data_IF_730920156678
#
_entry.id   IF_730920156678
#
_cell.length_a   1.000
_cell.length_b   1.000
_cell.length_c   1.000
_cell.angle_alpha   90.00
_cell.angle_beta   90.00
_cell.angle_gamma   90.00
#
_symmetry.space_group_name_H-M   'P 1'
#
loop_
_entity.id
_entity.type
_entity.pdbx_description
1 polymer ?
#
# COMPACT_ATOMS: atom_id res chain seq x y z
N UNK A 1 20.49 -24.86 14.27
CA UNK A 1 19.16 -24.64 13.53
C UNK A 1 18.71 -23.31 14.30
N UNK A 2 18.86 -23.12 15.87
CA UNK A 2 18.25 -21.72 16.83
C UNK A 2 19.09 -20.75 16.20
N UNK A 3 20.27 -21.19 16.51
CA UNK A 3 21.32 -19.99 16.44
C UNK A 3 21.27 -19.20 14.97
N UNK A 4 20.80 -20.14 14.01
CA UNK A 4 21.27 -19.33 12.71
C UNK A 4 19.14 -18.94 12.51
N UNK A 5 18.39 -18.88 13.32
CA UNK A 5 17.35 -18.28 13.16
C UNK A 5 17.36 -17.05 13.69
N UNK A 6 17.88 -16.78 15.36
CA UNK A 6 18.09 -15.54 15.92
C UNK A 6 18.82 -15.05 15.14
N UNK A 7 20.03 -15.35 14.67
CA UNK A 7 21.08 -13.97 13.92
C UNK A 7 19.96 -13.94 12.43
N UNK A 8 19.14 -14.82 12.14
CA UNK A 8 18.56 -14.06 10.73
C UNK A 8 17.16 -13.12 11.26
N UNK A 9 16.89 -13.55 12.07
CA UNK A 9 15.92 -12.60 13.22
C UNK A 9 16.82 -11.17 13.65
N UNK A 10 17.53 -10.98 14.06
CA UNK A 10 18.24 -10.37 14.57
C UNK A 10 19.17 -9.03 13.28
N UNK A 11 19.22 -9.55 12.32
CA UNK A 11 19.71 -9.19 10.85
C UNK A 11 18.42 -8.50 10.08
N UNK A 12 17.27 -9.25 9.90
CA UNK A 12 16.01 -8.35 9.81
C UNK A 12 15.46 -7.15 10.80
N UNK A 13 16.08 -7.45 12.17
CA UNK A 13 15.56 -6.22 12.50
C UNK A 13 16.45 -4.96 12.53
N UNK A 14 17.71 -4.84 12.34
CA UNK A 14 18.44 -4.09 11.77
C UNK A 14 18.32 -3.60 10.40
N UNK A 15 18.05 -3.96 9.51
CA UNK A 15 18.01 -4.11 8.13
C UNK A 15 16.14 -2.78 8.04
N UNK A 16 15.50 -3.35 9.28
CA UNK A 16 14.43 -2.88 9.48
C UNK A 16 14.36 -1.45 9.91
N UNK A 17 14.99 -1.60 11.25
CA UNK A 17 15.13 0.23 12.09
C UNK A 17 16.29 1.03 10.80
N UNK A 18 17.39 0.51 10.04
CA UNK A 18 17.96 1.12 8.88
C UNK A 18 16.93 1.62 7.81
N UNK A 19 16.21 1.01 7.59
CA UNK A 19 15.08 1.35 6.45
C UNK A 19 13.97 2.48 6.76
N UNK A 20 13.61 2.35 8.00
CA UNK A 20 12.76 2.92 8.77
C UNK A 20 13.55 4.26 8.58
N UNK A 21 14.52 4.04 9.30
CA UNK A 21 15.66 5.68 9.77
C UNK A 21 15.98 6.30 8.10
N UNK A 22 15.80 5.67 7.53
CA UNK A 22 16.20 6.54 6.26
C UNK A 22 14.69 7.09 5.53
N UNK A 23 13.97 6.40 5.25
CA UNK A 23 12.37 6.76 4.95
C UNK A 23 12.09 8.13 5.76
N UNK A 24 12.55 8.18 6.81
CA UNK A 24 12.02 9.19 8.01
C UNK A 24 12.72 10.48 7.61
N UNK A 25 14.05 10.09 7.43
CA UNK A 25 15.07 11.20 7.42
C UNK A 25 14.89 12.12 5.82
N UNK A 26 14.67 11.72 4.45
CA UNK A 26 14.58 11.87 3.60
C UNK A 26 13.77 12.51 3.46
N UNK A 27 12.50 12.94 3.44
CA UNK A 27 11.40 14.15 4.13
C UNK A 27 11.00 14.85 4.96
N UNK A 28 11.84 14.59 6.12
CA UNK A 28 12.24 15.38 7.09
C UNK A 28 13.48 16.56 6.63
N UNK A 29 14.33 15.89 5.81
CA UNK A 29 15.34 16.94 5.15
C UNK A 29 14.84 17.75 4.17
N UNK A 30 14.08 17.40 3.30
CA UNK A 30 13.27 18.08 1.99
C UNK A 30 12.51 19.15 2.81
N UNK A 31 11.60 18.46 3.79
CA UNK A 31 10.89 19.88 4.61
C UNK A 31 11.33 20.96 5.09
N UNK A 32 12.46 20.53 6.12
CA UNK A 32 13.44 21.64 6.87
C UNK A 32 14.12 22.79 5.69
N UNK A 33 14.88 21.83 5.00
CA UNK A 33 15.23 22.58 3.88
C UNK A 33 14.44 23.59 2.84
N UNK A 34 13.24 23.03 2.50
CA UNK A 34 12.06 23.94 2.11
C UNK A 34 11.53 25.28 2.29
N UNK A 35 11.73 25.06 4.07
CA UNK A 35 11.16 25.72 5.07
C UNK A 35 12.32 27.04 5.27
N UNK A 36 13.62 26.36 5.72
CA UNK A 36 14.85 27.22 6.04
C UNK A 36 15.46 28.19 4.94
N UNK A 37 14.92 27.47 3.64
CA UNK A 37 15.58 28.17 1.95
C UNK A 37 14.39 29.52 1.82
N UNK A 38 13.01 28.77 2.33
CA UNK A 38 11.65 29.99 2.31
C UNK A 38 11.83 31.38 3.52
N UNK A 39 12.83 30.76 4.60
CA UNK A 39 12.56 32.13 5.62
C UNK A 39 14.02 32.71 5.20
N UNK A 40 14.75 32.08 4.67
CA UNK A 40 15.99 33.09 4.68
C UNK A 40 16.10 33.66 3.07
N UNK A 41 14.80 33.90 2.51
CA UNK A 41 14.80 34.43 1.08
C UNK A 41 14.89 34.09 -0.10
N UNK A 42 15.83 32.72 0.25
CA UNK A 42 16.11 32.03 -1.43
C UNK A 42 15.51 31.54 -2.75
N UNK A 43 14.10 30.94 -1.50
CA UNK A 43 12.86 30.83 -2.70
C UNK A 43 11.99 32.50 -1.99
N UNK A 44 11.85 33.18 -3.41
CA UNK A 44 11.47 34.02 -3.32
C UNK A 44 9.68 33.74 -3.04
N UNK A 45 8.86 34.72 -2.51
CA UNK A 45 7.82 34.61 -2.15
C UNK A 45 6.28 33.99 -3.49
N UNK A 46 6.49 34.40 -4.50
CA UNK A 46 5.77 34.08 -5.45
C UNK A 46 5.94 32.68 -5.86
N UNK A 47 7.24 31.65 -5.02
CA UNK A 47 7.30 30.11 -5.08
C UNK A 47 6.94 29.76 -4.08
N UNK A 48 6.43 30.61 -3.14
CA UNK A 48 6.62 29.76 -1.88
C UNK A 48 5.05 28.96 -1.88
N UNK A 49 4.01 28.99 -2.38
CA UNK A 49 2.87 28.22 -2.83
C UNK A 49 3.27 27.14 -3.16
N UNK A 50 4.17 26.92 -4.09
CA UNK A 50 4.34 25.50 -4.73
C UNK A 50 5.67 24.55 -3.75
N UNK A 51 6.05 25.48 -3.30
CA UNK A 51 7.29 24.73 -1.89
C UNK A 51 6.67 24.37 -1.09
N UNK A 52 5.09 24.74 -0.72
CA UNK A 52 4.48 24.70 0.57
C UNK A 52 3.74 23.30 -0.13
N UNK A 53 3.04 23.27 -0.90
CA UNK A 53 2.68 22.09 -1.34
C UNK A 53 3.47 20.78 -1.60
N UNK A 54 4.77 20.85 -1.35
CA UNK A 54 5.89 19.89 -1.83
C UNK A 54 6.11 19.70 -0.44
N UNK A 55 6.07 20.37 0.84
CA UNK A 55 6.43 20.13 2.45
C UNK A 55 4.88 19.18 2.43
N UNK A 56 3.74 19.33 2.10
CA UNK A 56 2.66 19.20 2.59
C UNK A 56 2.41 17.95 2.35
N UNK A 57 2.82 17.47 0.85
CA UNK A 57 3.11 15.69 0.13
C UNK A 57 4.19 14.99 1.07
N UNK A 58 5.13 15.96 1.70
CA UNK A 58 6.13 15.39 2.25
C UNK A 58 5.65 14.64 4.00
N UNK A 59 5.02 15.43 3.91
CA UNK A 59 4.43 15.18 5.66
C UNK A 59 3.39 14.33 5.56
N UNK A 60 2.47 14.49 4.34
CA UNK A 60 1.33 13.48 4.00
C UNK A 60 1.85 12.01 4.06
N UNK A 61 3.40 11.82 3.04
CA UNK A 61 3.93 11.12 3.26
C UNK A 61 5.01 10.17 4.51
N UNK A 62 5.26 11.40 5.21
CA UNK A 62 5.18 10.53 7.13
C UNK A 62 4.30 10.27 7.61
N UNK A 63 3.01 10.90 7.39
CA UNK A 63 1.48 10.22 8.36
C UNK A 63 1.42 8.64 7.68
N UNK A 64 1.64 8.59 6.38
CA UNK A 64 1.23 7.03 5.85
C UNK A 64 2.25 5.98 6.35
N UNK A 65 3.43 6.89 6.28
CA UNK A 65 4.32 5.81 6.68
C UNK A 65 4.63 5.61 8.33
N UNK A 66 4.02 6.22 9.34
CA UNK A 66 4.07 6.37 10.80
C UNK A 66 2.66 5.31 10.81
N UNK A 67 1.40 5.73 10.03
CA UNK A 67 0.64 4.17 10.44
C UNK A 67 0.61 2.97 9.82
N UNK A 68 1.73 3.22 8.71
CA UNK A 68 1.94 2.12 8.17
C UNK A 68 2.46 0.94 9.29
N UNK A 69 3.59 1.51 9.75
CA UNK A 69 4.57 1.12 11.37
C UNK A 69 3.92 0.76 12.39
N UNK A 70 3.05 1.78 12.85
CA UNK A 70 1.73 1.37 14.01
C UNK A 70 0.92 0.27 13.66
N UNK A 71 0.32 -0.13 12.11
CA UNK A 71 -0.27 -1.12 12.19
C UNK A 71 0.63 -2.42 12.07
N UNK A 72 1.86 -2.63 11.70
CA UNK A 72 2.91 -3.52 11.58
C UNK A 72 3.09 -3.72 13.16
N UNK A 73 3.38 -3.20 14.26
CA UNK A 73 3.93 -3.06 15.35
C UNK A 73 2.91 -3.79 16.13
N UNK A 74 1.57 -3.37 15.66
CA UNK A 74 0.29 -3.98 16.83
C UNK A 74 0.21 -5.63 16.32
N UNK A 75 0.67 -6.10 15.13
CA UNK A 75 0.51 -7.27 14.29
C UNK A 75 1.62 -8.08 15.20
N UNK A 76 2.74 -7.96 15.58
CA UNK A 76 3.26 -8.82 15.64
C UNK A 76 3.80 -8.85 17.31
N UNK A 77 3.00 -8.04 18.30
CA UNK A 77 3.25 -8.08 19.93
C UNK A 77 1.80 -8.89 20.34
N UNK A 78 1.21 -9.02 19.68
CA UNK A 78 -0.02 -10.13 20.55
C UNK A 78 -0.81 -11.06 19.77
N UNK A 79 -0.92 -10.72 18.28
CA UNK A 79 -1.70 -11.82 17.28
C UNK A 79 -2.51 -10.52 17.44
N UNK A 80 -2.92 -10.21 15.88
CA UNK A 80 -4.12 -9.63 15.45
C UNK A 80 -5.34 -9.64 16.04
N UNK A 81 -5.93 -8.83 17.19
CA UNK A 81 -7.12 -9.15 17.45
C UNK A 81 -8.27 -8.33 16.52
N UNK A 82 -8.60 -9.37 15.80
CA UNK A 82 -9.78 -8.87 15.07
C UNK A 82 -11.16 -8.45 15.83
N UNK A 83 -11.86 -7.27 15.46
CA UNK A 83 -13.27 -7.06 15.33
C UNK A 83 -13.92 -7.65 13.88
N UNK A 84 -14.02 -8.91 14.15
CA UNK A 84 -14.98 -9.80 13.27
C UNK A 84 -16.46 -8.91 13.10
N UNK A 85 -17.12 -8.52 12.02
CA UNK A 85 -18.74 -8.37 12.09
C UNK A 85 -18.88 -9.13 10.67
N UNK A 86 -20.36 -9.27 10.57
CA UNK A 86 -20.99 -9.46 9.15
C UNK A 86 -21.12 -8.09 8.32
N UNK A 87 -20.26 -8.19 7.21
CA UNK A 87 -20.73 -6.93 6.08
C UNK A 87 -20.69 -7.29 4.90
N UNK A 88 -21.06 -6.65 3.87
CA UNK A 88 -21.64 -6.81 2.67
C UNK A 88 -20.10 -5.87 2.15
N UNK A 89 -19.36 -7.28 1.61
CA UNK A 89 -17.78 -6.75 0.74
C UNK A 89 -17.98 -5.95 -0.42
N UNK A 90 -19.41 -6.09 -1.38
CA UNK A 90 -18.89 -5.35 -2.00
C UNK A 90 -19.24 -3.65 -2.29
N UNK A 91 -20.37 -3.68 -0.81
CA UNK A 91 -20.26 -2.30 -0.60
C UNK A 91 -19.05 -1.78 -0.44
N UNK A 92 -18.10 -2.22 0.96
CA UNK A 92 -16.91 -1.95 1.15
C UNK A 92 -15.73 -1.58 -0.12
N UNK A 93 -16.07 -2.49 -1.20
CA UNK A 93 -14.92 -2.60 -2.47
C UNK A 93 -15.80 -1.34 -3.33
N UNK A 94 -16.43 -0.87 -3.71
CA UNK A 94 -17.71 0.47 -3.92
C UNK A 94 -16.92 1.69 -3.43
N UNK A 95 -16.53 1.95 -1.88
CA UNK A 95 -17.03 2.72 -1.14
C UNK A 95 -15.02 3.15 -1.13
N UNK A 96 -14.49 1.90 -1.13
CA UNK A 96 -13.03 1.87 -1.52
C UNK A 96 -12.64 2.56 -2.86
N UNK A 97 -12.85 1.94 -4.20
CA UNK A 97 -12.90 2.35 -4.95
C UNK A 97 -13.17 3.78 -5.38
N UNK A 98 -13.98 4.50 -4.63
CA UNK A 98 -14.82 5.90 -4.88
C UNK A 98 -13.50 7.08 -4.17
N UNK A 99 -12.97 6.70 -3.25
CA UNK A 99 -11.96 6.86 -2.60
C UNK A 99 -10.66 7.75 -4.05
N UNK A 100 -10.18 6.88 -4.82
CA UNK A 100 -9.54 6.83 -5.49
C UNK A 100 -10.23 7.68 -7.16
N UNK A 101 -11.39 8.20 -6.92
CA UNK A 101 -11.45 8.86 -8.62
C UNK A 101 -10.47 9.91 -8.86
N UNK A 102 -10.43 10.67 -8.02
CA UNK A 102 -9.87 12.02 -8.52
C UNK A 102 -8.31 11.73 -8.81
N UNK A 103 -8.01 10.47 -8.14
CA UNK A 103 -6.24 10.12 -9.34
C UNK A 103 -6.65 9.18 -9.92
N UNK A 104 -7.70 8.57 -10.11
CA UNK A 104 -7.89 7.93 -11.19
C UNK A 104 -8.03 8.60 -12.68
N UNK A 105 -8.61 9.89 -12.33
CA UNK A 105 -9.39 11.10 -13.23
C UNK A 105 -7.97 11.81 -14.19
N UNK A 106 -7.56 12.09 -12.95
CA UNK A 106 -5.87 12.35 -13.13
C UNK A 106 -4.82 11.79 -14.03
N UNK A 107 -5.25 10.31 -14.17
CA UNK A 107 -4.72 9.54 -14.99
C UNK A 107 -5.07 8.61 -15.72
N UNK A 108 -6.23 9.49 -16.50
CA UNK A 108 -7.13 8.78 -16.85
C UNK A 108 -7.39 7.31 -16.98
N UNK A 109 -7.40 7.12 -15.63
CA UNK A 109 -7.81 5.20 -15.37
C UNK A 109 -9.17 4.76 -15.38
N UNK A 110 -9.75 4.17 -15.53
CA UNK A 110 -11.25 3.40 -15.61
C UNK A 110 -10.89 2.38 -14.40
N UNK A 111 -11.62 2.13 -13.45
CA UNK A 111 -11.70 1.25 -11.92
C UNK A 111 -13.56 0.80 -13.05
N UNK A 112 -13.23 -0.38 -13.68
CA UNK A 112 -14.23 -1.52 -13.85
C UNK A 112 -15.09 -2.29 -12.69
N UNK A 113 -15.92 -2.91 -11.88
CA UNK A 113 -16.20 -3.52 -11.04
C UNK A 113 -17.10 -4.38 -11.72
N UNK A 114 -17.11 -6.24 -11.58
CA UNK A 114 -17.67 -7.04 -11.50
C UNK A 114 -17.96 -7.69 -10.63
N UNK A 115 -19.25 -7.27 -9.93
CA UNK A 115 -19.22 -7.55 -8.39
C UNK A 115 -20.47 -8.66 -8.51
N UNK A 116 -19.99 -10.13 -7.92
CA UNK A 116 -21.08 -11.23 -7.82
C UNK A 116 -22.30 -10.47 -7.04
N UNK A 117 -23.31 -10.55 -7.44
CA UNK A 117 -24.85 -10.53 -6.63
C UNK A 117 -25.08 -9.04 -6.17
N UNK A 118 -26.03 -8.56 -5.74
CA UNK A 118 -26.12 -7.06 -5.17
C UNK A 118 -25.66 -6.93 -3.85
N UNK A 119 -25.71 -8.30 -2.77
CA UNK A 119 -25.00 -8.02 -1.77
C UNK A 119 -24.14 -9.20 -1.46
N UNK A 120 -22.99 -9.11 -1.00
CA UNK A 120 -22.33 -10.38 -0.77
C UNK A 120 -21.55 -10.00 0.71
N UNK A 121 -22.30 -10.78 2.21
CA UNK A 121 -21.50 -10.75 3.44
C UNK A 121 -20.53 -11.96 3.76
N UNK A 122 -19.28 -11.21 4.44
CA UNK A 122 -18.37 -11.86 4.69
C UNK A 122 -18.27 -11.79 6.35
N UNK A 123 -17.78 -12.68 7.01
CA UNK A 123 -17.55 -12.08 8.39
C UNK A 123 -15.97 -12.01 8.78
N UNK A 124 -15.67 -10.83 8.88
CA UNK A 124 -14.16 -10.13 8.65
C UNK A 124 -14.30 -9.07 9.55
N UNK A 125 -13.16 -8.71 10.05
CA UNK A 125 -12.70 -7.22 10.55
C UNK A 125 -12.92 -6.18 9.11
N UNK A 126 -13.84 -5.57 9.37
CA UNK A 126 -14.56 -4.56 8.02
C UNK A 126 -13.07 -3.67 7.78
N UNK A 127 -12.58 -3.05 9.20
CA UNK A 127 -11.48 -2.15 8.94
C UNK A 127 -10.13 -2.70 8.05
N UNK A 128 -10.37 -3.86 8.55
CA UNK A 128 -8.82 -4.51 8.09
C UNK A 128 -9.18 -4.62 6.78
N UNK A 129 -9.93 -5.33 6.30
CA UNK A 129 -10.24 -5.74 5.21
C UNK A 129 -10.50 -4.42 3.73
N UNK A 130 -10.58 -3.35 4.07
CA UNK A 130 -10.98 -2.00 3.90
C UNK A 130 -9.20 -1.57 3.35
N UNK A 131 -8.90 -1.57 4.51
CA UNK A 131 -7.15 -1.36 4.86
C UNK A 131 -6.67 -2.52 3.51
N UNK A 132 -6.80 -4.02 3.22
CA UNK A 132 -6.07 -4.42 1.89
C UNK A 132 -6.37 -4.03 0.63
N UNK A 133 -8.00 -3.72 0.67
CA UNK A 133 -8.31 -3.22 -0.61
C UNK A 133 -7.95 -1.82 -1.23
N UNK A 134 -7.59 -1.04 0.12
CA UNK A 134 -6.91 0.56 -0.24
C UNK A 134 -5.26 0.24 -0.96
N UNK A 135 -4.86 -0.73 -0.38
CA UNK A 135 -3.56 -0.83 -0.29
C UNK A 135 -3.65 -1.72 -1.82
N UNK A 136 -4.10 -2.44 -2.47
CA UNK A 136 -3.87 -3.35 -3.64
C UNK A 136 -4.60 -2.42 -4.46
N UNK A 137 -5.78 -1.26 -4.68
CA UNK A 137 -5.66 -0.46 -5.44
C UNK A 137 -4.93 0.78 -5.68
N UNK A 138 -4.73 1.22 -4.98
CA UNK A 138 -3.14 2.08 -4.90
C UNK A 138 -2.07 1.81 -4.88
N UNK A 139 -1.69 0.16 -4.90
CA UNK A 139 -0.58 -0.10 -5.76
C UNK A 139 -1.12 -0.39 -7.83
N UNK A 140 -2.27 -0.92 -7.85
CA UNK A 140 -2.89 -0.86 -8.64
C UNK A 140 -2.71 0.23 -9.80
N UNK A 141 -3.29 1.10 -9.27
CA UNK A 141 -3.30 3.11 -9.59
C UNK A 141 -1.86 3.45 -9.87
N UNK A 142 -0.83 3.53 -8.95
CA UNK A 142 0.74 3.97 -9.03
C UNK A 142 1.47 3.15 -10.54
N UNK A 143 1.14 1.51 -10.66
CA UNK A 143 2.00 1.00 -11.34
C UNK A 143 1.21 0.57 -12.98
N UNK A 144 0.02 1.14 -12.92
CA UNK A 144 -0.51 1.29 -13.91
C UNK A 144 -0.28 2.65 -14.77
N UNK A 145 -0.39 2.08 -16.27
CA UNK A 145 -0.18 3.07 -17.41
C UNK A 145 -1.20 3.92 -17.43
N UNK A 146 -0.77 5.32 -18.07
CA UNK A 146 -2.21 5.95 -18.22
C UNK A 146 -3.12 5.41 -19.50
N UNK A 147 -4.49 5.69 -19.24
CA UNK A 147 -5.70 5.28 -20.01
C UNK A 147 -5.66 3.54 -20.13
N UNK A 148 -5.42 3.28 -19.02
CA UNK A 148 -5.47 1.79 -18.64
C UNK A 148 -6.92 1.74 -18.12
N UNK A 149 -7.63 0.50 -17.79
CA UNK A 149 -8.36 -0.31 -16.95
C UNK A 149 -7.99 -0.70 -15.42
N UNK A 150 -8.50 -0.58 -14.58
CA UNK A 150 -8.06 -1.76 -13.65
C UNK A 150 -9.41 -2.59 -13.14
N UNK A 151 -9.20 -3.90 -13.25
CA UNK A 151 -10.66 -4.42 -12.91
C UNK A 151 -10.78 -5.27 -11.52
N UNK A 152 -11.98 -4.96 -11.12
CA UNK A 152 -12.08 -5.82 -9.73
C UNK A 152 -13.38 -6.48 -9.83
N UNK A 153 -13.05 -7.76 -9.32
CA UNK A 153 -13.96 -9.12 -9.22
C UNK A 153 -14.03 -9.56 -8.03
N UNK A 154 -15.23 -9.58 -7.69
CA UNK A 154 -16.08 -10.83 -7.12
C UNK A 154 -16.49 -11.94 -7.32
N UNK A 155 -16.02 -13.03 -6.64
CA UNK A 155 -16.72 -14.41 -7.29
C UNK A 155 -17.17 -15.34 -5.80
N UNK A 156 -17.91 -16.29 -5.94
CA UNK A 156 -18.07 -17.37 -5.01
C UNK A 156 -17.42 -18.47 -5.73
N UNK A 157 -16.90 -19.41 -5.01
CA UNK A 157 -16.55 -20.75 -5.21
C UNK A 157 -16.75 -21.47 -3.76
N UNK A 158 -17.24 -23.16 -3.87
CA UNK A 158 -17.34 -23.60 -2.65
C UNK A 158 -17.26 -22.78 -1.61
N UNK A 159 -18.39 -22.16 -1.63
CA UNK A 159 -18.68 -21.06 -0.31
C UNK A 159 -17.60 -20.54 -0.14
N UNK A 160 -16.35 -20.17 -0.83
CA UNK A 160 -15.23 -19.04 -0.15
C UNK A 160 -15.25 -18.04 -1.45
N UNK A 161 -15.62 -17.01 -0.98
CA UNK A 161 -15.14 -15.68 -1.55
C UNK A 161 -13.87 -15.10 -2.28
N UNK A 162 -13.63 -14.99 -3.79
CA UNK A 162 -12.53 -14.40 -4.28
C UNK A 162 -12.91 -12.98 -4.59
N UNK A 163 -12.11 -12.05 -4.04
CA UNK A 163 -11.62 -10.45 -4.75
C UNK A 163 -10.40 -10.18 -5.14
N UNK A 164 -10.65 -10.50 -6.47
CA UNK A 164 -9.25 -9.98 -7.44
C UNK A 164 -9.13 -8.27 -7.79
N UNK A 165 -8.13 -8.11 -8.06
CA UNK A 165 -7.62 -6.53 -8.04
C UNK A 165 -6.49 -6.95 -9.20
N UNK A 166 -7.23 -6.63 -10.22
CA UNK A 166 -6.24 -7.06 -11.55
C UNK A 166 -5.47 -5.60 -12.50
N UNK A 167 -4.69 -5.33 -12.39
CA UNK A 167 -3.92 -3.71 -12.99
C UNK A 167 -3.51 -4.39 -14.47
N UNK A 168 -2.62 -3.54 -15.90
CA UNK A 168 -2.28 -3.23 -16.60
C UNK A 168 -0.88 -2.66 -16.96
N UNK A 169 -0.14 -2.60 -15.50
CA UNK A 169 0.56 -1.98 -15.23
C UNK A 169 2.04 -2.34 -15.32
N UNK A 170 3.42 -2.10 -14.94
CA UNK A 170 4.59 -2.35 -15.59
C UNK A 170 4.89 -4.22 -15.67
N UNK A 171 3.78 -4.77 -14.51
CA UNK A 171 3.84 -6.34 -13.87
C UNK A 171 5.00 -6.23 -12.99
N UNK A 172 5.42 -7.75 -12.40
CA UNK A 172 6.26 -8.21 -11.29
C UNK A 172 6.96 -8.94 -12.12
N UNK A 173 8.91 -9.06 -11.83
CA UNK A 173 9.20 -10.16 -12.48
C UNK A 173 9.26 -11.20 -11.31
N UNK A 174 9.51 -12.80 -12.34
CA UNK A 174 9.25 -13.53 -11.70
C UNK A 174 10.33 -14.06 -10.48
N UNK A 175 11.65 -13.17 -10.32
CA UNK A 175 11.96 -13.75 -9.52
C UNK A 175 11.56 -12.59 -7.96
N UNK A 176 11.05 -11.07 -8.42
CA UNK A 176 10.37 -10.44 -7.62
C UNK A 176 8.96 -10.98 -6.83
N UNK A 177 8.56 -12.04 -7.53
CA UNK A 177 6.99 -12.20 -7.02
C UNK A 177 6.82 -13.07 -5.51
N UNK A 178 8.30 -13.40 -4.90
CA UNK A 178 7.73 -13.87 -3.40
C UNK A 178 8.99 -13.23 -2.43
N UNK A 179 9.27 -11.67 -2.92
CA UNK A 179 10.26 -10.82 -2.39
C UNK A 179 8.84 -9.53 -2.15
N UNK A 180 7.99 -9.71 -3.08
CA UNK A 180 7.02 -8.36 -2.96
C UNK A 180 6.17 -7.99 -1.49
N UNK A 181 6.18 -9.61 -0.55
CA UNK A 181 5.82 -9.30 0.28
C UNK A 181 6.50 -9.05 1.52
N UNK A 182 7.58 -8.94 1.09
CA UNK A 182 8.86 -8.37 2.12
C UNK A 182 8.42 -7.23 2.63
N UNK A 183 8.66 -6.90 4.14
CA UNK A 183 8.66 -5.43 4.38
C UNK A 183 9.93 -4.53 3.98
N UNK A 184 9.39 -2.99 3.49
CA UNK A 184 10.45 -2.06 2.46
C UNK A 184 10.85 -3.17 1.04
N UNK A 185 10.39 -3.94 0.96
CA UNK A 185 10.71 -4.36 -0.69
C UNK A 185 9.91 -3.52 -1.79
N UNK A 186 11.10 -3.50 -2.89
CA UNK A 186 10.48 -2.36 -3.71
C UNK A 186 11.67 -3.16 -5.09
N UNK A 187 10.70 -3.61 -5.79
CA UNK A 187 11.16 -4.07 -7.59
C UNK A 187 12.29 -2.84 -8.09
N UNK A 188 13.07 -3.40 -8.62
CA UNK A 188 13.84 -2.03 -9.26
C UNK A 188 13.02 -1.34 -10.61
N UNK A 189 12.33 -1.87 -11.15
CA UNK A 189 11.16 -1.45 -11.89
C UNK A 189 10.09 -0.59 -11.26
N UNK A 190 9.64 -0.73 -10.04
CA UNK A 190 9.40 -0.01 -9.11
C UNK A 190 9.52 1.40 -8.80
N UNK A 191 11.02 1.25 -8.35
CA UNK A 191 11.86 2.30 -7.61
C UNK A 191 12.04 3.13 -8.81
N UNK A 192 11.48 3.51 -9.91
CA UNK A 192 11.86 3.94 -11.40
C UNK A 192 10.34 4.83 -10.93
N UNK A 193 8.68 4.59 -10.58
CA UNK A 193 7.99 5.23 -10.84
C UNK A 193 6.88 5.55 -9.61
N UNK A 194 7.45 4.76 -8.05
CA UNK A 194 7.19 4.86 -6.94
C UNK A 194 8.54 5.44 -6.19
N UNK A 195 9.03 6.13 -6.23
CA UNK A 195 9.88 7.03 -5.58
C UNK A 195 10.13 7.29 -4.32
N UNK A 196 8.19 7.57 -4.07
CA UNK A 196 7.65 8.05 -2.43
C UNK A 196 7.26 6.69 -1.95
N UNK A 197 6.97 5.46 -2.63
CA UNK A 197 6.63 4.31 -1.38
C UNK A 197 7.06 3.80 -0.75
N UNK A 198 6.43 3.51 0.32
CA UNK A 198 7.06 3.05 1.53
C UNK A 198 7.74 1.23 1.48
N UNK A 199 6.99 0.48 0.57
CA UNK A 199 7.45 -0.72 0.13
C UNK A 199 6.69 -1.41 1.45
N UNK A 200 5.82 -1.12 2.46
CA UNK A 200 5.03 -1.58 3.42
C UNK A 200 3.18 -2.04 2.70
N UNK A 201 2.80 -1.45 1.87
CA UNK A 201 1.26 -2.03 1.67
C UNK A 201 1.18 -3.22 1.53
N UNK A 202 2.35 -4.20 0.82
CA UNK A 202 1.71 -5.58 0.46
C UNK A 202 2.32 -6.21 1.62
N UNK A 203 3.43 -5.92 2.43
CA UNK A 203 3.29 -6.58 3.43
C UNK A 203 2.30 -6.69 4.55
N UNK A 204 1.51 -5.47 4.73
CA UNK A 204 0.25 -5.17 5.58
C UNK A 204 -0.54 -5.90 5.04
N UNK A 205 -0.84 -6.04 3.54
CA UNK A 205 -2.33 -6.71 2.73
C UNK A 205 -2.01 -8.50 3.40
N UNK A 206 -0.50 -8.44 3.11
CA UNK A 206 -0.13 -10.18 3.71
C UNK A 206 -0.58 -10.70 5.19
N UNK A 207 0.04 -9.66 5.92
CA UNK A 207 -0.87 -9.78 7.57
C UNK A 207 -1.82 -9.83 7.56
N UNK A 208 -2.56 -9.02 7.25
CA UNK A 208 -4.09 -8.73 7.61
C UNK A 208 -4.90 -10.32 7.05
N UNK A 209 -4.42 -10.47 5.60
CA UNK A 209 -4.73 -11.61 5.71
C UNK A 209 -4.84 -13.39 5.96
N UNK A 210 -3.44 -13.11 6.67
CA UNK A 210 -3.40 -14.32 7.39
C UNK A 210 -3.93 -14.35 8.88
N UNK A 211 -3.71 -13.28 9.18
CA UNK A 211 -4.84 -13.18 10.95
C UNK A 211 -6.34 -13.23 10.57
N UNK A 212 -6.53 -13.17 9.35
CA UNK A 212 -8.09 -14.09 8.86
C UNK A 212 -8.02 -14.99 8.70
N UNK A 213 -6.78 -16.24 8.62
CA UNK A 213 -6.66 -17.69 8.39
C UNK A 213 -6.80 -17.56 7.19
N UNK A 214 -6.54 -16.60 6.05
CA UNK A 214 -7.06 -16.64 4.33
C UNK A 214 -5.76 -16.40 3.43
N UNK A 215 -5.79 -16.42 2.42
CA UNK A 215 -5.21 -16.56 1.33
C UNK A 215 -5.12 -15.56 0.47
N UNK A 216 -3.67 -14.96 0.25
CA UNK A 216 -3.49 -13.93 -1.22
C UNK A 216 -2.41 -14.65 -2.08
N UNK A 217 -2.93 -14.96 -2.84
CA UNK A 217 -1.78 -14.80 -4.28
C UNK A 217 -1.74 -13.91 -5.01
N UNK A 218 -0.63 -13.47 -5.61
CA UNK A 218 -0.23 -12.87 -7.04
C UNK A 218 0.18 -13.76 -8.54
N UNK A 219 -0.73 -13.18 -9.40
CA UNK A 219 -0.16 -13.84 -10.86
C UNK A 219 0.29 -12.53 -11.72
N UNK A 220 1.46 -11.93 -12.34
CA UNK A 220 2.20 -11.17 -12.58
C UNK A 220 3.27 -11.48 -13.74
N UNK A 221 3.23 -11.17 -15.06
CA UNK A 221 4.16 -10.73 -16.10
C UNK A 221 4.41 -9.94 -16.49
N UNK A 222 5.97 -9.38 -16.45
CA UNK A 222 6.13 -8.42 -16.84
C UNK A 222 5.76 -7.46 -18.16
N UNK A 223 5.41 -6.61 -18.28
CA UNK A 223 4.17 -5.91 -19.53
C UNK A 223 5.40 -4.98 -20.62
#
# INVERSE_FOLDING_TARGET
>A
YMASEIARSEDDQKKFVANVSHDFRSPLTSIRGYLEAMLDGTIPPEMHEKYITIVLNETERLTKLTNSLLTLNNLNTKGMLLDKTDFDINQVIRNTASTFEGTCHNKSIAIEMILTGNEMYVHADMGKIQQVLYNLMDNAIKFSHHDSVIHIETSEKKNKLFVSVKDTGIGIPKEDLKLIWDRFYKSDLSRGKDKKGTGLGLSIVKEIINAHDEHINVISTPG
#
